data_IF_817153284068
#
_entry.id   IF_817153284068
#
_cell.length_a   1.000
_cell.length_b   1.000
_cell.length_c   1.000
_cell.angle_alpha   90.00
_cell.angle_beta   90.00
_cell.angle_gamma   90.00
#
_symmetry.space_group_name_H-M   'P 1'
#
loop_
_entity.id
_entity.type
_entity.pdbx_description
1 polymer ?
#
# COMPACT_ATOMS: atom_id res chain seq x y z
N UNK A 1 -46.85 25.37 0.66
CA UNK A 1 -46.62 25.09 -0.37
C UNK A 1 -45.59 25.93 -1.49
N UNK A 2 -46.47 27.12 -1.47
CA UNK A 2 -45.90 28.07 -2.57
C UNK A 2 -44.27 28.28 -2.07
N UNK A 3 -44.20 28.72 -0.51
CA UNK A 3 -42.90 29.01 -0.23
C UNK A 3 -41.87 28.38 -0.17
N UNK A 4 -42.59 26.54 0.01
CA UNK A 4 -41.08 25.42 -0.33
C UNK A 4 -40.94 25.62 -1.86
N UNK A 5 -41.86 25.71 -2.09
CA UNK A 5 -41.26 25.84 -4.09
C UNK A 5 -40.36 26.57 -4.36
N UNK A 6 -40.43 28.59 -3.85
CA UNK A 6 -39.98 29.08 -4.04
C UNK A 6 -38.24 28.61 -3.57
N UNK A 7 -38.36 28.94 -1.90
CA UNK A 7 -36.94 28.47 -1.54
C UNK A 7 -36.50 27.65 -2.34
N UNK A 8 -37.18 26.63 -2.70
CA UNK A 8 -36.84 25.11 -3.84
C UNK A 8 -36.07 25.47 -5.20
N UNK A 9 -36.51 26.98 -6.02
CA UNK A 9 -36.96 27.49 -7.37
C UNK A 9 -35.29 28.32 -6.88
N UNK A 10 -35.13 29.29 -5.74
CA UNK A 10 -33.91 29.70 -5.08
C UNK A 10 -32.92 29.12 -5.27
N UNK A 11 -32.92 28.36 -4.67
CA UNK A 11 -31.34 27.12 -4.57
C UNK A 11 -31.58 26.86 -5.52
N UNK A 12 -32.00 26.17 -6.31
CA UNK A 12 -31.86 25.53 -8.01
C UNK A 12 -30.96 27.21 -8.79
N UNK A 13 -31.56 27.48 -8.67
CA UNK A 13 -31.32 28.98 -9.68
C UNK A 13 -29.52 29.50 -8.72
N UNK A 14 -29.70 29.55 -8.04
CA UNK A 14 -28.34 29.77 -6.88
C UNK A 14 -27.28 28.67 -7.29
N UNK A 15 -27.17 27.23 -7.07
CA UNK A 15 -26.66 25.73 -7.62
C UNK A 15 -26.52 26.13 -9.02
N UNK A 16 -27.48 26.42 -9.91
CA UNK A 16 -27.01 26.84 -11.20
C UNK A 16 -26.21 27.64 -12.01
N UNK A 17 -26.06 28.92 -11.34
CA UNK A 17 -25.38 29.90 -11.36
C UNK A 17 -23.89 29.77 -10.72
N UNK A 18 -23.44 28.56 -9.82
CA UNK A 18 -22.77 28.28 -9.35
C UNK A 18 -22.13 27.92 -10.64
N UNK A 19 -22.62 26.95 -10.82
CA UNK A 19 -22.01 25.67 -11.52
C UNK A 19 -21.34 26.51 -12.77
N UNK A 20 -22.56 27.06 -13.53
CA UNK A 20 -22.04 28.24 -14.37
C UNK A 20 -20.86 28.54 -14.35
N UNK A 21 -20.15 29.50 -13.12
CA UNK A 21 -19.11 30.00 -13.11
C UNK A 21 -18.06 29.61 -13.19
N UNK A 22 -18.04 27.99 -12.73
CA UNK A 22 -16.95 27.12 -12.61
C UNK A 22 -16.64 26.16 -14.18
N UNK A 23 -17.08 26.74 -15.31
CA UNK A 23 -17.00 26.27 -16.41
C UNK A 23 -16.01 26.09 -17.00
N UNK A 24 -15.14 27.16 -16.81
CA UNK A 24 -13.65 27.21 -17.27
C UNK A 24 -12.54 26.89 -16.22
N UNK A 25 -12.79 26.79 -15.18
CA UNK A 25 -11.56 26.62 -14.12
C UNK A 25 -10.70 25.40 -13.87
N UNK A 26 -9.31 25.85 -14.07
CA UNK A 26 -8.62 24.65 -13.74
C UNK A 26 -8.38 23.81 -12.59
N UNK A 27 -9.54 24.09 -11.47
CA UNK A 27 -9.74 23.56 -10.34
C UNK A 27 -11.27 22.86 -10.00
N UNK A 28 -11.23 21.70 -9.58
CA UNK A 28 -12.34 21.03 -8.86
C UNK A 28 -13.01 21.40 -9.34
N UNK A 29 -14.50 20.96 -9.60
CA UNK A 29 -15.61 21.74 -9.43
C UNK A 29 -16.53 21.29 -7.93
N UNK A 30 -16.59 22.82 -7.38
CA UNK A 30 -17.59 22.64 -6.19
C UNK A 30 -18.77 22.63 -6.40
N UNK A 31 -19.42 21.82 -5.37
CA UNK A 31 -21.23 22.33 -4.42
C UNK A 31 -20.92 22.88 -3.59
N UNK A 32 -22.03 24.08 -3.32
CA UNK A 32 -21.98 24.76 -2.34
C UNK A 32 -22.23 23.91 -0.72
N UNK A 33 -21.56 24.66 -0.09
CA UNK A 33 -21.10 23.39 1.47
C UNK A 33 -20.78 22.34 1.55
N UNK A 34 -20.79 21.04 0.08
CA UNK A 34 -19.94 19.71 0.31
C UNK A 34 -18.37 20.13 -0.37
N UNK A 35 -18.36 20.92 -1.05
CA UNK A 35 -17.31 21.56 -1.91
C UNK A 35 -17.17 20.21 -3.30
N UNK A 36 -15.76 19.65 -3.89
CA UNK A 36 -15.50 18.68 -4.36
C UNK A 36 -16.15 17.50 -4.08
N UNK A 37 -16.49 17.27 -2.84
CA UNK A 37 -16.81 15.55 -2.98
C UNK A 37 -17.89 15.14 -3.34
N UNK A 38 -18.61 16.00 -3.69
CA UNK A 38 -19.65 14.92 -4.82
C UNK A 38 -18.71 14.17 -5.73
N UNK A 39 -17.74 14.97 -6.64
CA UNK A 39 -16.91 15.26 -7.62
C UNK A 39 -16.29 13.82 -7.60
N UNK A 40 -15.38 13.87 -6.29
CA UNK A 40 -14.74 12.89 -5.99
C UNK A 40 -15.86 11.41 -5.34
N UNK A 41 -17.01 11.51 -5.23
CA UNK A 41 -17.40 10.14 -4.79
C UNK A 41 -18.60 9.68 -5.70
N UNK A 42 -18.48 10.58 -6.67
CA UNK A 42 -19.25 9.76 -7.86
C UNK A 42 -18.59 8.72 -8.69
N UNK A 43 -17.30 9.24 -8.21
CA UNK A 43 -16.45 7.89 -8.88
C UNK A 43 -15.42 7.46 -8.29
N UNK A 44 -15.20 6.97 -7.03
CA UNK A 44 -14.08 6.46 -5.85
C UNK A 44 -12.67 5.42 -6.59
N UNK A 45 -13.13 4.82 -7.21
CA UNK A 45 -12.17 3.88 -8.28
C UNK A 45 -11.85 4.88 -9.35
N UNK A 46 -12.27 5.91 -9.83
CA UNK A 46 -11.67 6.69 -10.99
C UNK A 46 -10.77 7.93 -9.89
N UNK A 47 -10.22 8.05 -8.70
CA UNK A 47 -10.44 8.98 -8.18
C UNK A 47 -8.51 9.34 -8.27
N UNK A 48 -8.20 8.37 -8.52
CA UNK A 48 -6.45 8.90 -8.90
C UNK A 48 -6.76 9.28 -10.68
N UNK A 49 -7.71 8.85 -11.33
CA UNK A 49 -7.66 9.32 -12.75
C UNK A 49 -8.30 10.89 -12.78
N UNK A 50 -9.27 10.97 -12.06
CA UNK A 50 -9.42 12.42 -11.25
C UNK A 50 -8.72 12.98 -10.93
N UNK A 51 -7.54 12.88 -10.00
CA UNK A 51 -6.62 13.94 -9.28
C UNK A 51 -5.66 14.11 -10.94
N UNK A 52 -5.29 13.11 -11.73
CA UNK A 52 -4.29 13.59 -12.75
C UNK A 52 -4.82 14.01 -13.49
N UNK A 53 -6.48 13.78 -14.21
CA UNK A 53 -6.97 15.14 -15.03
C UNK A 53 -6.89 16.53 -14.13
N UNK A 54 -6.85 16.68 -13.05
CA UNK A 54 -6.43 18.48 -12.85
C UNK A 54 -5.15 18.34 -12.69
N UNK A 55 -3.99 17.28 -12.79
CA UNK A 55 -2.66 18.03 -12.15
C UNK A 55 -2.23 18.10 -13.46
N UNK A 56 -2.85 17.59 -14.83
CA UNK A 56 -2.30 17.43 -16.36
C UNK A 56 -1.95 18.80 -16.98
N UNK A 57 -3.27 19.50 -16.33
CA UNK A 57 -3.76 20.72 -16.31
C UNK A 57 -2.73 22.02 -15.27
N UNK A 58 -2.18 21.73 -14.55
CA UNK A 58 -1.71 22.44 -13.21
C UNK A 58 -0.76 21.68 -12.11
N UNK A 59 0.40 21.66 -11.68
CA UNK A 59 1.49 20.72 -11.02
C UNK A 59 0.56 21.08 -9.52
N UNK A 60 -0.44 21.83 -9.15
CA UNK A 60 -0.77 21.62 -7.98
C UNK A 60 -1.99 21.93 -7.63
N UNK A 61 -3.04 21.32 -7.10
CA UNK A 61 -4.53 21.32 -7.01
C UNK A 61 -4.75 21.49 -5.73
N UNK A 62 -6.24 22.15 -5.41
CA UNK A 62 -6.77 21.98 -4.43
C UNK A 62 -7.80 21.78 -4.18
N UNK A 63 -8.67 20.98 -3.28
CA UNK A 63 -9.43 19.69 -3.29
C UNK A 63 -9.94 20.42 -2.00
N UNK A 64 -11.63 21.82 -2.18
CA UNK A 64 -12.09 21.81 -1.13
C UNK A 64 -13.02 20.59 -0.50
N UNK A 65 -12.77 20.14 0.38
CA UNK A 65 -13.86 19.19 0.91
C UNK A 65 -14.63 20.05 2.41
N UNK A 66 -15.94 18.97 2.38
CA UNK A 66 -16.88 19.23 3.58
C UNK A 66 -15.50 19.46 5.24
N UNK A 67 -15.63 20.46 5.49
CA UNK A 67 -14.91 20.81 6.92
C UNK A 67 -12.97 20.57 6.77
N UNK A 68 -12.78 20.29 5.24
CA UNK A 68 -11.28 20.25 5.05
C UNK A 68 -11.18 20.70 3.90
N UNK A 69 -9.98 20.85 3.49
CA UNK A 69 -9.17 21.46 1.95
C UNK A 69 -7.44 20.14 1.79
N UNK A 70 -7.86 19.70 1.45
CA UNK A 70 -6.59 18.51 0.66
C UNK A 70 -5.66 19.30 -0.37
N UNK A 71 -4.09 19.07 -0.81
CA UNK A 71 -4.32 19.68 -1.57
C UNK A 71 -2.89 18.64 -2.45
N UNK A 72 -3.30 18.47 -4.01
CA UNK A 72 -2.53 17.50 -4.22
C UNK A 72 -1.41 18.09 -5.00
N UNK A 73 0.19 17.67 -4.78
CA UNK A 73 1.29 18.53 -4.95
C UNK A 73 1.50 17.44 -6.11
N UNK A 74 2.15 17.73 -7.23
CA UNK A 74 3.42 17.29 -8.39
C UNK A 74 4.35 17.51 -8.79
N UNK A 75 4.26 19.42 -8.62
CA UNK A 75 5.65 20.01 -9.08
C UNK A 75 6.63 19.64 -7.76
N UNK A 76 7.60 19.64 -8.44
CA UNK A 76 9.64 18.59 -7.87
C UNK A 76 9.28 19.62 -6.45
N UNK A 77 9.71 21.29 -7.02
CA UNK A 77 9.99 22.31 -5.66
C UNK A 77 9.18 22.11 -4.58
N UNK A 78 7.64 22.04 -4.74
CA UNK A 78 6.44 21.45 -3.79
C UNK A 78 6.69 20.33 -3.20
N UNK A 79 6.99 19.07 -3.61
CA UNK A 79 7.09 18.10 -3.04
C UNK A 79 8.31 18.12 -2.37
N UNK A 80 9.30 18.35 -2.78
CA UNK A 80 11.32 18.57 -2.24
C UNK A 80 10.61 19.55 -0.72
N UNK A 81 9.12 20.65 -0.76
CA UNK A 81 9.70 21.35 0.48
C UNK A 81 8.45 20.53 1.22
N UNK A 82 7.67 19.93 1.11
CA UNK A 82 6.85 19.15 1.98
C UNK A 82 7.35 17.88 2.16
N UNK A 83 8.21 17.09 1.66
CA UNK A 83 8.86 15.96 1.87
C UNK A 83 10.15 16.33 2.48
N UNK A 84 10.86 17.29 1.86
CA UNK A 84 12.46 17.00 3.37
C UNK A 84 12.74 18.93 3.70
N UNK A 85 12.56 20.19 2.83
CA UNK A 85 12.44 21.36 3.45
C UNK A 85 11.93 21.46 5.11
N UNK A 86 10.79 21.30 5.01
CA UNK A 86 9.47 21.54 5.64
C UNK A 86 8.74 20.38 6.33
N UNK A 87 9.22 19.07 6.83
CA UNK A 87 8.64 17.94 6.74
C UNK A 87 7.94 18.11 8.31
N UNK A 88 8.62 18.98 9.41
CA UNK A 88 8.12 18.82 10.37
C UNK A 88 6.45 19.62 10.26
N UNK A 89 6.06 20.39 9.53
CA UNK A 89 4.65 20.97 9.63
C UNK A 89 3.93 20.23 8.54
N UNK A 90 4.44 19.57 8.17
CA UNK A 90 3.03 18.22 7.50
C UNK A 90 3.28 17.09 7.99
N UNK A 91 2.42 16.57 9.49
CA UNK A 91 2.01 15.61 10.40
C UNK A 91 1.30 14.70 9.03
N UNK A 92 2.41 13.43 9.43
CA UNK A 92 1.12 12.12 8.69
C UNK A 92 -0.02 11.96 9.37
N UNK A 93 -0.58 11.81 8.93
CA UNK A 93 -2.38 10.98 9.39
C UNK A 93 -2.77 9.93 9.09
N UNK A 94 -1.88 8.86 9.45
CA UNK A 94 -2.08 7.13 8.89
C UNK A 94 -1.17 6.01 9.94
N UNK A 95 -1.81 5.25 10.00
CA UNK A 95 -1.13 3.95 10.86
C UNK A 95 -0.55 3.49 12.33
N UNK A 96 -1.30 4.32 12.92
CA UNK A 96 -0.82 4.19 14.68
C UNK A 96 0.35 4.57 15.60
N UNK A 97 0.83 4.21 16.07
CA UNK A 97 2.60 4.13 16.95
C UNK A 97 3.26 3.79 16.20
N UNK A 98 3.42 3.22 15.15
CA UNK A 98 4.43 2.29 14.10
C UNK A 98 4.97 3.22 13.52
N UNK A 99 6.46 2.70 12.98
CA UNK A 99 7.69 3.78 11.90
C UNK A 99 6.89 4.10 10.57
N UNK A 100 5.62 4.18 10.59
CA UNK A 100 5.29 5.05 9.47
C UNK A 100 4.17 6.28 9.60
N UNK A 101 4.30 6.07 11.16
CA UNK A 101 3.04 7.15 11.70
C UNK A 101 4.17 7.77 12.39
N UNK A 102 5.19 7.71 13.20
CA UNK A 102 5.67 8.09 14.37
C UNK A 102 6.91 9.19 13.63
N UNK A 103 7.21 10.19 14.58
CA UNK A 103 8.39 11.28 14.13
C UNK A 103 8.97 11.52 15.43
N UNK A 104 10.21 12.39 14.50
CA UNK A 104 11.92 12.77 15.47
C UNK A 104 12.51 11.93 15.89
N UNK A 105 12.49 11.70 17.40
CA UNK A 105 13.93 10.86 17.79
C UNK A 105 12.95 9.82 17.37
N UNK A 106 12.15 8.96 17.57
CA UNK A 106 10.92 7.82 17.89
C UNK A 106 11.39 7.48 16.47
N UNK A 107 10.87 8.05 16.13
CA UNK A 107 10.75 7.32 14.09
C UNK A 107 12.24 7.21 13.68
N UNK A 108 13.21 8.37 13.90
CA UNK A 108 14.61 7.98 13.63
C UNK A 108 15.07 6.99 14.33
N UNK A 109 15.07 6.47 15.56
CA UNK A 109 15.21 5.21 16.06
C UNK A 109 14.78 4.03 15.23
N UNK A 110 13.18 3.76 15.71
CA UNK A 110 13.06 3.05 14.45
C UNK A 110 13.02 2.76 13.04
N UNK A 111 13.49 3.61 12.07
CA UNK A 111 13.82 3.09 10.57
C UNK A 111 15.39 2.97 10.86
N UNK A 112 16.27 3.63 11.73
CA UNK A 112 17.66 3.07 11.96
C UNK A 112 17.66 1.84 12.24
N UNK A 113 16.81 1.17 12.93
CA UNK A 113 16.65 -0.29 13.84
C UNK A 113 15.97 -1.60 12.57
N UNK A 114 14.92 -1.04 11.81
CA UNK A 114 14.57 -1.55 10.38
C UNK A 114 15.30 -1.46 9.40
N UNK A 115 16.00 0.15 9.02
CA UNK A 115 17.35 -0.28 7.96
C UNK A 115 18.71 -1.18 8.27
N UNK A 116 18.72 -1.17 9.54
CA UNK A 116 19.92 -2.43 9.89
C UNK A 116 19.73 -3.52 9.83
N UNK A 117 18.31 -3.97 10.09
CA UNK A 117 18.11 -5.42 10.06
C UNK A 117 17.65 -5.30 8.71
N UNK A 118 17.16 -4.78 7.75
CA UNK A 118 17.02 -5.13 6.07
C UNK A 118 18.55 -5.03 5.00
N UNK A 119 19.52 -4.06 5.81
CA UNK A 119 20.46 -4.42 5.30
C UNK A 119 21.20 -5.85 5.85
N UNK A 120 21.47 -6.28 6.64
CA UNK A 120 22.13 -7.75 7.20
C UNK A 120 22.21 -8.43 6.21
N UNK A 121 22.95 -9.07 6.20
CA UNK A 121 23.09 -10.60 5.52
C UNK A 121 22.30 -11.83 5.92
N UNK A 122 22.29 -11.68 7.34
CA UNK A 122 21.83 -12.74 7.72
C UNK A 122 20.32 -12.88 6.91
N UNK A 123 19.79 -11.44 7.30
CA UNK A 123 18.09 -11.51 6.69
C UNK A 123 17.77 -11.32 5.66
N UNK A 124 19.07 -11.02 4.57
CA UNK A 124 18.82 -10.78 3.32
C UNK A 124 18.55 -12.23 2.68
N UNK A 125 19.58 -13.57 3.32
CA UNK A 125 19.79 -14.76 2.60
C UNK A 125 18.90 -15.29 3.52
N UNK A 126 18.15 -15.14 4.56
CA UNK A 126 16.77 -15.96 5.16
C UNK A 126 15.87 -15.73 4.16
N UNK A 127 15.79 -13.75 3.98
CA UNK A 127 14.48 -13.78 3.40
C UNK A 127 14.51 -14.57 1.83
N UNK A 128 15.51 -14.29 1.29
CA UNK A 128 16.15 -15.02 -0.07
C UNK A 128 15.78 -16.62 -0.30
N UNK A 129 15.94 -17.20 0.86
CA UNK A 129 15.17 -18.98 0.87
C UNK A 129 13.79 -18.61 0.53
N UNK A 130 13.41 -17.67 1.46
CA UNK A 130 11.57 -17.72 2.17
C UNK A 130 11.24 -17.29 1.05
N UNK A 131 11.60 -16.26 0.38
CA UNK A 131 11.38 -15.79 -1.19
C UNK A 131 11.09 -16.79 -1.77
N UNK A 132 12.19 -17.27 -2.16
CA UNK A 132 12.39 -18.98 -3.28
C UNK A 132 10.93 -19.88 -2.95
N UNK A 133 10.97 -20.49 -1.69
CA UNK A 133 10.46 -21.97 -1.75
C UNK A 133 8.59 -21.17 -1.89
N UNK A 134 8.34 -20.00 -1.61
CA UNK A 134 6.74 -19.38 -1.99
C UNK A 134 6.66 -19.21 -3.53
N UNK A 135 7.70 -18.43 -4.19
CA UNK A 135 8.04 -18.81 -5.60
C UNK A 135 7.41 -20.07 -6.20
N UNK A 136 8.10 -21.03 -5.77
CA UNK A 136 8.18 -22.55 -5.95
C UNK A 136 6.67 -22.93 -5.44
N UNK A 137 6.24 -22.76 -4.75
CA UNK A 137 4.58 -22.98 -4.36
C UNK A 137 3.70 -22.34 -5.41
N UNK A 138 4.05 -21.22 -5.34
CA UNK A 138 3.40 -20.39 -6.36
C UNK A 138 3.18 -21.04 -8.06
N UNK A 139 4.40 -21.40 -8.47
CA UNK A 139 5.31 -22.33 -9.46
C UNK A 139 4.01 -23.25 -9.44
N UNK A 140 3.98 -23.84 -8.48
CA UNK A 140 3.60 -25.72 -8.11
C UNK A 140 2.02 -25.22 -8.76
N UNK A 141 1.60 -24.24 -8.02
CA UNK A 141 -0.09 -24.21 -8.02
C UNK A 141 -0.33 -23.72 -10.03
N UNK A 142 0.30 -22.57 -10.24
CA UNK A 142 -0.10 -22.09 -11.60
C UNK A 142 0.25 -23.54 -13.06
N UNK A 143 1.40 -24.47 -12.59
CA UNK A 143 1.61 -25.20 -13.17
C UNK A 143 0.61 -26.56 -13.25
N UNK A 144 -0.24 -26.41 -12.20
CA UNK A 144 -1.05 -27.35 -11.88
C UNK A 144 -2.57 -26.74 -12.56
N UNK A 145 -2.80 -25.25 -12.33
CA UNK A 145 -3.98 -24.78 -13.08
C UNK A 145 -3.60 -24.37 -14.32
N UNK A 146 -2.89 -24.75 -15.07
CA UNK A 146 -2.31 -24.58 -16.58
C UNK A 146 -2.61 -25.83 -17.06
N UNK A 147 -2.37 -26.94 -16.47
CA UNK A 147 -2.57 -28.84 -16.57
C UNK A 147 -4.04 -29.08 -16.77
N UNK A 148 -4.64 -28.50 -15.70
CA UNK A 148 -6.19 -28.99 -15.89
C UNK A 148 -7.12 -27.65 -16.07
N UNK A 149 -6.36 -26.74 -17.13
CA UNK A 149 -7.21 -25.41 -18.00
C UNK A 149 -8.09 -24.38 -17.01
N UNK A 150 -7.47 -24.23 -16.34
CA UNK A 150 -7.99 -23.38 -15.19
C UNK A 150 -7.67 -21.86 -15.33
N UNK A 151 -8.67 -21.06 -14.78
CA UNK A 151 -8.13 -19.43 -14.96
C UNK A 151 -8.02 -19.29 -13.33
N UNK A 152 -6.37 -18.22 -13.12
CA UNK A 152 -6.26 -18.05 -11.89
C UNK A 152 -6.38 -16.52 -12.02
N UNK A 153 -6.90 -16.08 -10.64
CA UNK A 153 -6.88 -14.80 -10.20
C UNK A 153 -5.45 -14.69 -9.58
N UNK A 154 -4.22 -13.78 -10.50
CA UNK A 154 -3.36 -13.72 -10.10
C UNK A 154 -2.84 -12.65 -8.63
N UNK A 155 -3.80 -11.41 -8.90
CA UNK A 155 -3.63 -10.81 -8.08
C UNK A 155 -3.52 -11.21 -6.67
N UNK A 156 -4.62 -12.04 -6.23
CA UNK A 156 -5.20 -13.01 -4.87
C UNK A 156 -4.18 -14.07 -4.97
N UNK A 157 -3.70 -14.58 -5.77
CA UNK A 157 -2.47 -15.88 -5.85
C UNK A 157 -1.18 -14.84 -5.19
N UNK A 158 -0.84 -13.66 -5.66
CA UNK A 158 0.07 -13.11 -5.15
C UNK A 158 -0.11 -12.14 -3.89
N UNK A 159 -1.13 -12.15 -3.25
CA UNK A 159 -1.71 -11.42 -2.29
C UNK A 159 -1.36 -12.44 -1.36
N UNK A 160 -1.64 -13.80 -1.40
CA UNK A 160 -1.37 -14.67 -0.48
C UNK A 160 -0.07 -14.85 -0.41
N UNK A 161 0.86 -14.97 -1.59
CA UNK A 161 2.17 -15.43 -1.57
C UNK A 161 2.75 -14.52 -1.15
N UNK A 162 3.01 -12.52 -0.96
CA UNK A 162 3.32 -12.02 -0.19
C UNK A 162 3.29 -11.84 1.35
N UNK A 163 1.63 -12.00 1.95
CA UNK A 163 1.28 -11.94 2.58
C UNK A 163 2.35 -13.49 3.87
N UNK A 164 1.99 -14.76 3.23
CA UNK A 164 2.82 -15.54 3.82
C UNK A 164 4.65 -15.41 3.61
N UNK A 165 4.82 -14.73 2.88
CA UNK A 165 6.14 -14.28 2.68
C UNK A 165 7.00 -13.47 3.57
N UNK A 166 5.31 -12.33 3.68
CA UNK A 166 6.36 -11.42 4.93
C UNK A 166 6.06 -11.71 6.46
N UNK A 167 5.05 -12.41 6.47
CA UNK A 167 5.00 -12.75 8.00
C UNK A 167 5.94 -13.96 8.48
N UNK A 168 7.05 -15.21 7.12
CA UNK A 168 7.61 -15.56 7.42
C UNK A 168 9.24 -15.19 7.66
N UNK A 169 9.07 -14.28 7.12
CA UNK A 169 10.38 -13.13 7.10
C UNK A 169 10.23 -12.21 8.12
N UNK A 170 8.83 -11.57 8.57
CA UNK A 170 9.23 -10.39 9.73
C UNK A 170 8.80 -11.30 10.94
N UNK A 171 8.52 -12.17 11.24
CA UNK A 171 7.75 -13.03 12.47
C UNK A 171 7.98 -14.38 12.30
N UNK A 172 8.86 -15.13 11.63
CA UNK A 172 9.14 -16.39 11.44
C UNK A 172 7.56 -17.66 11.77
N UNK A 173 6.50 -16.75 11.02
CA UNK A 173 5.31 -17.17 11.17
C UNK A 173 4.57 -17.85 9.97
N UNK A 174 4.16 -19.03 9.56
CA UNK A 174 3.87 -19.86 8.56
C UNK A 174 2.45 -19.68 8.41
N UNK A 175 1.33 -18.98 7.76
CA UNK A 175 0.30 -18.59 7.55
C UNK A 175 -0.60 -19.60 7.17
N UNK A 176 -0.19 -20.03 5.72
CA UNK A 176 -0.24 -20.89 5.10
C UNK A 176 -1.34 -20.65 4.27
N UNK A 177 -1.69 -19.08 3.63
CA UNK A 177 -2.44 -19.14 2.82
C UNK A 177 -2.33 -19.05 1.75
N UNK A 178 -1.22 -19.92 0.95
CA UNK A 178 -1.00 -20.08 -0.62
C UNK A 178 -1.61 -21.62 -0.64
N UNK A 179 -1.73 -22.49 0.53
CA UNK A 179 -1.95 -24.36 0.36
C UNK A 179 -3.15 -24.01 -0.47
N UNK A 180 -3.39 -24.45 -1.67
CA UNK A 180 -4.53 -25.15 -1.98
C UNK A 180 -5.90 -25.99 -1.54
N UNK A 181 -5.71 -26.29 -0.58
CA UNK A 181 -6.77 -27.27 -0.01
C UNK A 181 -7.41 -26.83 1.49
N UNK A 182 -7.05 -25.52 1.92
CA UNK A 182 -7.58 -24.90 3.14
C UNK A 182 -8.83 -24.59 3.51
N UNK A 183 -9.54 -24.87 4.34
CA UNK A 183 -11.01 -24.14 4.77
C UNK A 183 -10.14 -22.46 5.27
N UNK A 184 -11.35 -21.56 5.30
CA UNK A 184 -11.52 -20.52 5.92
C UNK A 184 -10.80 -20.34 7.28
N UNK A 185 -9.47 -19.68 7.57
CA UNK A 185 -8.21 -19.55 8.32
C UNK A 185 -8.94 -18.78 9.46
N UNK A 186 -9.26 -19.96 10.66
CA UNK A 186 -9.12 -18.38 12.03
C UNK A 186 -7.90 -18.72 12.73
N UNK A 187 -6.29 -18.56 12.35
CA UNK A 187 -5.54 -18.16 12.75
C UNK A 187 -5.39 -17.32 12.02
N UNK A 188 -5.60 -16.44 11.36
CA UNK A 188 -6.07 -15.29 10.72
C UNK A 188 -7.01 -14.51 11.36
N UNK A 189 -7.56 -15.48 12.43
CA UNK A 189 -8.44 -14.98 13.53
C UNK A 189 -7.89 -15.06 14.97
N UNK A 190 -6.76 -15.39 15.27
CA UNK A 190 -6.27 -15.24 16.77
C UNK A 190 -4.62 -15.34 15.99
N UNK A 191 -4.12 -14.76 16.87
CA UNK A 191 -2.78 -14.60 16.90
C UNK A 191 -1.62 -15.81 18.02
N UNK A 192 -2.27 -17.04 17.79
CA UNK A 192 -2.43 -18.12 18.53
C UNK A 192 -1.63 -18.83 18.36
N UNK A 193 -0.53 -18.44 19.35
CA UNK A 193 0.47 -18.59 20.48
C UNK A 193 1.33 -19.04 19.99
N UNK A 194 1.79 -17.51 20.76
CA UNK A 194 3.52 -17.81 21.00
C UNK A 194 4.66 -18.89 21.11
N UNK A 195 5.21 -18.62 19.91
CA UNK A 195 6.55 -20.06 19.59
C UNK A 195 7.59 -19.16 19.00
N UNK A 196 8.28 -18.58 20.74
CA UNK A 196 9.69 -18.07 20.75
C UNK A 196 10.42 -19.53 19.92
N UNK A 197 11.26 -19.23 18.88
CA UNK A 197 12.71 -19.90 18.82
C UNK A 197 13.19 -19.41 17.36
N UNK A 198 13.29 -18.21 16.94
CA UNK A 198 14.23 -17.49 15.66
C UNK A 198 14.49 -16.03 16.44
N UNK A 199 16.02 -16.09 16.54
CA UNK A 199 16.71 -14.73 17.26
C UNK A 199 16.85 -13.99 15.84
N UNK A 200 16.06 -13.88 15.04
CA UNK A 200 17.28 -13.36 13.67
C UNK A 200 15.81 -12.04 13.01
N UNK A 201 14.36 -12.58 13.32
CA UNK A 201 13.23 -11.63 13.10
C UNK A 201 13.07 -10.37 12.84
N UNK A 202 12.37 -9.54 12.08
CA UNK A 202 12.29 -8.42 12.69
C UNK A 202 11.86 -7.80 14.09
N UNK A 203 10.46 -8.45 14.21
CA UNK A 203 9.84 -8.55 15.29
C UNK A 203 10.67 -8.60 16.78
N UNK A 204 11.48 -9.64 16.85
CA UNK A 204 12.79 -9.81 17.94
C UNK A 204 13.26 -8.54 17.57
N UNK A 205 14.00 -7.76 16.59
CA UNK A 205 14.40 -6.72 17.25
C UNK A 205 13.61 -5.51 17.47
N UNK A 206 12.42 -5.31 17.09
CA UNK A 206 11.87 -4.30 17.90
C UNK A 206 11.50 -4.49 19.15
N UNK A 207 11.09 -5.72 19.78
CA UNK A 207 10.78 -5.99 21.26
C UNK A 207 12.38 -5.78 21.96
N UNK A 208 13.50 -6.29 21.35
CA UNK A 208 14.70 -5.71 21.92
C UNK A 208 15.06 -4.05 22.32
N UNK A 209 14.52 -3.25 20.94
CA UNK A 209 14.30 -1.66 20.63
C UNK A 209 12.90 -1.68 21.96
N UNK A 210 12.32 -2.24 22.80
CA UNK A 210 11.53 -1.89 24.00
C UNK A 210 11.83 -1.93 25.18
N UNK A 211 12.80 -3.14 25.07
CA UNK A 211 13.88 -3.36 26.33
C UNK A 211 14.37 -1.94 26.84
N UNK A 212 15.33 -1.23 25.71
CA UNK A 212 15.57 -0.08 26.01
C UNK A 212 14.46 0.67 27.17
N UNK A 213 15.40 1.13 28.71
CA UNK A 213 14.87 2.03 29.64
C UNK A 213 14.51 3.52 28.93
N UNK A 214 15.01 3.90 27.60
CA UNK A 214 15.34 5.20 27.23
C UNK A 214 14.22 5.43 26.47
N UNK A 215 13.13 4.04 25.78
CA UNK A 215 12.40 3.70 24.98
C UNK A 215 10.97 3.26 25.86
N UNK A 216 10.27 4.45 25.64
CA UNK A 216 8.52 4.13 25.77
C UNK A 216 7.91 3.27 25.28
N UNK A 217 8.28 2.40 24.72
CA UNK A 217 7.67 1.82 23.24
C UNK A 217 6.94 0.49 24.53
N UNK A 218 5.34 0.70 24.13
CA UNK A 218 4.37 -0.89 24.96
C UNK A 218 4.57 -1.10 23.58
N UNK A 219 3.42 -2.51 24.05
CA UNK A 219 2.84 -3.50 23.17
C UNK A 219 2.02 -3.16 22.10
N UNK A 220 0.90 -2.01 22.33
CA UNK A 220 0.45 -1.57 21.39
C UNK A 220 1.19 -0.92 19.97
N UNK A 221 2.49 -0.71 20.97
CA UNK A 221 3.34 0.65 19.74
C UNK A 221 4.00 -1.23 18.73
N UNK A 222 4.52 -1.69 19.41
CA UNK A 222 4.79 -3.12 18.79
C UNK A 222 3.80 -3.74 17.80
N UNK A 223 2.67 -3.80 18.68
CA UNK A 223 2.03 -4.22 17.09
C UNK A 223 1.57 -3.55 16.35
N UNK A 224 1.42 -2.21 16.64
CA UNK A 224 1.85 -1.40 15.24
C UNK A 224 2.71 -1.48 14.38
N UNK A 225 3.60 -1.09 15.14
CA UNK A 225 5.05 -1.56 13.77
C UNK A 225 4.91 -2.99 13.09
N UNK A 226 4.27 -3.84 13.67
CA UNK A 226 4.07 -5.42 12.70
C UNK A 226 2.77 -5.50 12.31
N UNK A 227 1.48 -4.38 12.28
CA UNK A 227 0.88 -4.18 11.26
C UNK A 227 1.73 -3.42 10.06
N UNK A 228 2.07 -2.34 10.59
CA UNK A 228 2.70 -1.75 9.60
C UNK A 228 3.49 -2.14 8.37
N UNK A 229 4.41 -3.41 8.99
CA UNK A 229 5.33 -4.17 8.10
C UNK A 229 4.43 -5.17 7.27
N UNK A 230 3.35 -5.64 8.03
CA UNK A 230 2.54 -6.88 7.37
C UNK A 230 2.10 -5.83 6.17
N UNK A 231 1.01 -4.90 6.46
CA UNK A 231 0.25 -4.50 5.51
C UNK A 231 1.17 -3.74 4.51
N UNK A 232 2.31 -3.32 4.46
CA UNK A 232 3.38 -2.41 3.51
C UNK A 232 3.90 -3.44 2.84
N UNK A 233 4.19 -4.63 3.28
CA UNK A 233 5.09 -5.84 2.45
C UNK A 233 3.82 -6.64 1.72
N UNK A 234 2.62 -7.04 2.33
CA UNK A 234 2.08 -7.34 1.40
C UNK A 234 1.10 -7.03 0.23
N UNK A 235 0.58 -5.62 0.62
CA UNK A 235 0.00 -4.88 -0.76
C UNK A 235 0.95 -4.27 -1.84
N UNK A 236 1.94 -3.51 -1.50
CA UNK A 236 2.85 -3.11 -2.01
C UNK A 236 3.41 -3.75 -3.12
N UNK A 237 3.35 -4.93 -2.43
CA UNK A 237 4.82 -5.52 -3.21
C UNK A 237 3.46 -7.32 -4.04
N UNK A 238 2.53 -7.20 -3.78
CA UNK A 238 1.72 -8.15 -4.78
C UNK A 238 0.99 -7.26 -5.67
N UNK A 239 0.98 -5.72 -5.36
CA UNK A 239 -0.08 -5.06 -6.55
C UNK A 239 1.22 -4.66 -7.36
N UNK A 240 2.77 -4.50 -7.03
CA UNK A 240 3.54 -4.34 -7.85
C UNK A 240 3.79 -5.59 -9.24
N UNK A 241 3.86 -6.89 -8.35
CA UNK A 241 4.48 -8.21 -8.71
C UNK A 241 3.14 -8.51 -9.91
N UNK A 242 1.99 -7.78 -9.74
CA UNK A 242 0.44 -8.29 -10.52
C UNK A 242 0.79 -7.12 -11.82
N UNK A 243 0.96 -5.81 -11.15
CA UNK A 243 1.86 -4.85 -12.42
C UNK A 243 2.83 -5.62 -13.49
N UNK A 244 3.47 -6.03 -12.86
CA UNK A 244 4.32 -6.55 -13.68
C UNK A 244 4.11 -7.95 -14.21
N UNK A 245 3.59 -8.33 -14.03
CA UNK A 245 2.77 -9.52 -14.95
C UNK A 245 2.26 -9.37 -15.37
N UNK A 246 1.02 -8.45 -15.35
CA UNK A 246 0.71 -7.76 -16.52
C UNK A 246 0.93 -7.18 -17.80
N UNK A 247 2.17 -6.53 -17.36
CA UNK A 247 2.92 -5.37 -18.37
C UNK A 247 4.22 -6.45 -19.03
N UNK A 248 4.24 -7.46 -18.85
CA UNK A 248 4.70 -8.78 -19.34
C UNK A 248 4.40 -9.52 -20.43
N UNK A 249 2.64 -9.79 -20.06
CA UNK A 249 2.02 -10.46 -20.72
C UNK A 249 1.42 -9.59 -21.81
N UNK A 250 0.95 -8.41 -21.65
CA UNK A 250 0.76 -7.27 -22.61
C UNK A 250 1.92 -7.06 -23.89
N UNK A 251 3.14 -7.41 -23.19
CA UNK A 251 3.92 -6.47 -24.00
C UNK A 251 5.18 -8.31 -24.34
N UNK A 252 4.69 -8.56 -25.48
CA UNK A 252 5.43 -9.88 -25.95
C UNK A 252 7.26 -9.91 -26.21
N UNK A 253 7.99 -8.55 -26.78
CA UNK A 253 8.81 -8.33 -27.05
C UNK A 253 9.52 -9.01 -25.62
N UNK A 254 9.49 -7.85 -24.73
CA UNK A 254 10.10 -8.02 -23.10
C UNK A 254 9.54 -9.02 -22.42
N UNK A 255 8.58 -10.34 -22.75
CA UNK A 255 8.35 -11.34 -22.67
C UNK A 255 9.67 -11.89 -22.81
N UNK A 256 9.96 -12.41 -24.27
CA UNK A 256 10.99 -13.08 -24.84
C UNK A 256 12.10 -12.54 -24.92
N UNK A 257 12.49 -11.44 -24.53
CA UNK A 257 13.93 -10.91 -23.94
C UNK A 257 13.97 -11.24 -22.45
N UNK A 258 12.73 -11.34 -21.71
CA UNK A 258 13.17 -11.73 -20.02
C UNK A 258 13.43 -13.08 -20.33
N UNK A 259 12.78 -14.53 -20.95
CA UNK A 259 12.84 -15.86 -21.36
C UNK A 259 13.85 -15.88 -21.92
N UNK A 260 14.30 -14.78 -22.55
CA UNK A 260 16.33 -15.40 -23.33
C UNK A 260 16.82 -15.07 -22.29
N UNK A 261 16.61 -14.01 -21.32
CA UNK A 261 18.03 -13.42 -19.95
C UNK A 261 18.11 -14.98 -19.37
N UNK A 262 16.36 -15.74 -18.96
CA UNK A 262 16.53 -16.76 -17.79
C UNK A 262 17.13 -17.54 -18.23
N UNK A 263 16.99 -18.22 -19.80
CA UNK A 263 17.63 -19.50 -20.20
C UNK A 263 19.81 -19.44 -20.10
N UNK A 264 19.99 -18.10 -20.90
CA UNK A 264 21.40 -17.59 -20.47
C UNK A 264 21.87 -17.87 -18.80
N UNK A 265 21.32 -17.20 -18.07
CA UNK A 265 21.91 -17.74 -16.40
C UNK A 265 21.43 -19.05 -16.40
N UNK A 266 21.37 -19.71 -16.81
CA UNK A 266 21.42 -21.09 -16.50
C UNK A 266 20.45 -21.70 -15.36
N UNK A 267 19.06 -20.68 -15.06
CA UNK A 267 17.69 -20.97 -14.51
C UNK A 267 17.02 -21.88 -15.45
N UNK A 268 16.73 -23.53 -14.69
CA UNK A 268 17.25 -24.45 -16.12
C UNK A 268 15.28 -24.49 -16.10
N UNK A 269 14.81 -23.60 -17.29
CA UNK A 269 13.64 -24.02 -17.80
C UNK A 269 14.14 -24.80 -18.88
N UNK A 270 14.10 -25.96 -18.72
CA UNK A 270 14.35 -26.72 -19.64
C UNK A 270 13.10 -27.85 -19.95
#
# INVERSE_FOLDING_TARGET
MQLILAIFCMLCSWIFIHRLKQKNNKWPKTWPFLGAAFEQLADVDAMHDWILGYLSKSRTVVVSMPFTTYTYIADPADVEHVLRRNFKNYPKVLLGDGIFNVDGELWRKQRKTASFEFASKNFRDFSTVVFRDYSLKHFEILSQASHNNQTVDMQELLMRMTLDSICKVGFGVEIGTLAPNLPHNEFATAFDSANMTIKHDILSRFIELSQDPDNNMTDKSLRDVVLNFVIAGRDTSATTLSWAIDMIMSHQDVAQKLYGGAKRLGTGFN
#
